data_IF_442022504931
#
_entry.id   IF_442022504931
#
_cell.length_a   1.000
_cell.length_b   1.000
_cell.length_c   1.000
_cell.angle_alpha   90.00
_cell.angle_beta   90.00
_cell.angle_gamma   90.00
#
_symmetry.space_group_name_H-M   'P 1'
#
loop_
_entity.id
_entity.type
_entity.pdbx_description
1 polymer ?
#
# COMPACT_ATOMS: atom_id res chain seq x y z
N UNK A 1 -20.74 -9.42 -26.45
CA UNK A 1 -21.22 -9.40 -25.23
C UNK A 1 -19.61 -9.32 -24.52
N UNK A 2 -19.08 -8.26 -23.84
CA UNK A 2 -17.81 -8.14 -22.92
C UNK A 2 -17.80 -8.68 -21.56
N UNK A 3 -16.62 -9.73 -21.94
CA UNK A 3 -16.58 -10.37 -20.59
C UNK A 3 -15.94 -9.59 -19.74
N UNK A 4 -16.63 -9.08 -18.66
CA UNK A 4 -16.38 -8.07 -17.26
C UNK A 4 -15.57 -9.27 -16.54
N UNK A 5 -14.61 -9.22 -16.54
CA UNK A 5 -13.37 -9.62 -15.12
C UNK A 5 -12.85 -8.30 -14.74
N UNK A 6 -12.67 -7.90 -13.54
CA UNK A 6 -13.27 -8.66 -12.12
C UNK A 6 -13.31 -7.87 -11.26
N UNK A 7 -14.71 -8.53 -10.47
CA UNK A 7 -14.51 -7.59 -9.25
C UNK A 7 -14.01 -7.84 -7.77
N UNK A 8 -13.13 -9.44 -7.96
CA UNK A 8 -12.34 -10.02 -6.73
C UNK A 8 -10.81 -9.41 -6.64
N UNK A 9 -10.69 -9.20 -7.77
CA UNK A 9 -8.66 -8.67 -6.86
C UNK A 9 -8.99 -7.13 -6.41
N UNK A 10 -10.03 -6.30 -6.73
CA UNK A 10 -10.24 -5.20 -6.22
C UNK A 10 -10.32 -5.40 -5.07
N UNK A 11 -11.60 -6.39 -4.31
CA UNK A 11 -11.66 -6.42 -2.99
C UNK A 11 -10.56 -6.95 -2.06
N UNK A 12 -9.64 -7.43 -2.75
CA UNK A 12 -8.47 -8.15 -1.74
C UNK A 12 -7.31 -7.23 -1.64
N UNK A 13 -7.12 -6.29 -2.41
CA UNK A 13 -6.47 -5.29 -2.39
C UNK A 13 -6.95 -4.21 -1.61
N UNK A 14 -8.05 -4.10 -1.64
CA UNK A 14 -9.00 -2.58 -0.74
C UNK A 14 -8.34 -3.54 0.54
N UNK A 15 -8.98 -4.18 1.09
CA UNK A 15 -9.03 -5.34 2.29
C UNK A 15 -7.31 -4.62 2.72
N UNK A 16 -6.11 -5.58 1.83
CA UNK A 16 -4.94 -5.20 2.57
C UNK A 16 -4.68 -3.60 2.68
N UNK A 17 -4.77 -3.06 1.62
CA UNK A 17 -4.62 -1.17 1.81
C UNK A 17 -5.39 -1.18 3.24
N UNK A 18 -6.11 -1.57 3.46
CA UNK A 18 -7.30 -1.30 4.77
C UNK A 18 -6.58 -1.69 5.92
N UNK A 19 -5.58 -2.76 5.56
CA UNK A 19 -5.27 -3.65 6.97
C UNK A 19 -3.67 -2.56 7.12
N UNK A 20 -2.85 -2.31 6.22
CA UNK A 20 -1.42 -1.52 6.07
C UNK A 20 -1.92 0.08 6.52
N UNK A 21 -3.24 0.34 6.38
CA UNK A 21 -3.22 1.90 6.75
C UNK A 21 -3.42 1.90 8.57
N UNK A 22 -4.52 0.75 9.24
CA UNK A 22 -4.53 0.18 10.13
C UNK A 22 -3.37 0.27 11.52
N UNK A 23 -2.57 -0.76 10.33
CA UNK A 23 -1.01 -0.57 11.11
C UNK A 23 -0.38 0.23 11.04
N UNK A 24 -0.29 1.40 10.30
CA UNK A 24 0.48 2.46 10.34
C UNK A 24 -0.04 3.23 11.46
N UNK A 25 -1.26 3.44 11.51
CA UNK A 25 -1.78 4.32 12.48
C UNK A 25 -1.54 3.47 13.85
N UNK A 26 -1.62 2.45 14.26
CA UNK A 26 -0.85 1.05 15.17
C UNK A 26 0.49 1.54 15.76
N UNK A 27 1.11 1.47 14.38
CA UNK A 27 2.58 1.78 14.30
C UNK A 27 3.17 3.31 15.24
N UNK A 28 3.95 2.51 16.28
CA UNK A 28 4.72 4.23 16.82
C UNK A 28 6.38 4.34 15.98
N UNK A 29 6.44 5.23 15.65
CA UNK A 29 7.85 5.69 15.44
C UNK A 29 8.22 6.04 16.30
N UNK A 30 9.83 5.39 16.38
CA UNK A 30 10.71 5.57 17.35
C UNK A 30 11.93 6.62 16.96
N UNK A 31 11.79 6.92 15.77
CA UNK A 31 12.56 8.67 15.45
C UNK A 31 11.67 9.29 14.59
N UNK A 32 12.62 10.22 14.13
CA UNK A 32 11.74 11.92 13.45
C UNK A 32 11.86 10.70 11.99
N UNK A 33 12.69 10.26 11.45
CA UNK A 33 12.94 9.97 10.23
C UNK A 33 11.95 9.10 10.11
N UNK A 34 11.53 8.00 10.66
CA UNK A 34 10.47 6.97 10.66
C UNK A 34 9.59 7.45 10.69
N UNK A 35 9.06 8.16 11.60
CA UNK A 35 7.78 9.17 11.20
C UNK A 35 7.70 9.92 10.23
N UNK A 36 8.73 10.27 9.29
CA UNK A 36 8.24 11.35 8.01
C UNK A 36 7.87 9.98 6.96
N UNK A 37 8.90 8.56 7.23
CA UNK A 37 8.46 8.04 6.13
C UNK A 37 7.14 6.98 6.36
N UNK A 38 6.44 6.96 7.56
CA UNK A 38 5.46 6.23 8.12
C UNK A 38 4.02 7.16 7.64
N UNK A 39 4.61 8.90 7.28
CA UNK A 39 3.44 9.89 6.73
C UNK A 39 3.12 9.24 5.37
N UNK A 40 4.46 9.21 4.89
CA UNK A 40 4.93 9.04 2.98
C UNK A 40 4.02 8.01 2.86
N UNK A 41 4.29 6.43 3.37
CA UNK A 41 3.67 5.49 3.04
C UNK A 41 1.80 5.95 3.35
N UNK A 42 1.73 6.29 4.19
CA UNK A 42 0.25 6.95 4.43
C UNK A 42 -0.46 7.66 3.37
N UNK A 43 0.30 8.51 2.71
CA UNK A 43 -0.13 9.27 1.60
C UNK A 43 -0.52 8.07 0.76
N UNK A 44 0.90 7.04 0.42
CA UNK A 44 1.02 6.44 -0.71
C UNK A 44 -0.36 5.42 -0.84
N UNK A 45 -0.60 4.84 0.42
CA UNK A 45 -1.96 3.78 0.93
C UNK A 45 -3.13 4.46 0.52
N UNK A 46 -3.09 5.78 0.96
CA UNK A 46 -4.86 6.65 0.79
C UNK A 46 -5.06 6.57 -0.58
N UNK A 47 -3.80 6.97 -1.74
CA UNK A 47 -3.86 7.21 -3.07
C UNK A 47 -4.86 5.90 -3.39
N UNK A 48 -4.06 4.74 -2.95
CA UNK A 48 -4.35 3.68 -3.74
C UNK A 48 -5.27 2.85 -3.07
N UNK A 49 -6.34 3.61 -2.25
CA UNK A 49 -7.34 3.34 -1.26
C UNK A 49 -8.60 4.22 -2.64
N UNK A 50 -7.96 5.45 -2.95
CA UNK A 50 -8.84 5.96 -3.55
C UNK A 50 -9.07 5.30 -5.23
N UNK A 51 -8.18 4.91 -5.44
CA UNK A 51 -8.19 4.28 -6.85
C UNK A 51 -8.46 2.91 -6.98
N UNK A 52 -8.39 1.95 -6.35
CA UNK A 52 -8.82 0.46 -6.01
C UNK A 52 -10.61 0.69 -5.88
N UNK A 53 -10.73 1.80 -5.43
CA UNK A 53 -12.71 2.26 -5.30
C UNK A 53 -12.67 2.93 -6.34
N UNK A 54 -12.30 3.65 -7.37
CA UNK A 54 -12.61 4.72 -8.55
C UNK A 54 -12.95 3.66 -9.85
N UNK A 55 -14.31 4.10 -10.28
CA UNK A 55 -14.69 3.14 -11.12
C UNK A 55 -13.90 3.28 -12.80
N UNK A 56 -12.69 4.51 -12.97
CA UNK A 56 -12.18 4.91 -13.89
C UNK A 56 -10.88 5.06 -12.89
N UNK A 57 -9.56 4.39 -13.37
CA UNK A 57 -8.42 4.61 -12.70
C UNK A 57 -7.13 5.97 -13.54
N UNK A 58 -7.87 6.45 -14.00
CA UNK A 58 -6.79 7.30 -15.03
C UNK A 58 -6.36 8.38 -13.97
N UNK A 59 -5.04 7.97 -13.53
CA UNK A 59 -4.25 8.73 -12.26
C UNK A 59 -3.07 8.96 -12.86
N UNK A 60 -2.18 9.54 -12.24
CA UNK A 60 -0.57 9.98 -12.58
C UNK A 60 -0.10 8.87 -11.93
N UNK A 61 1.14 8.01 -12.39
CA UNK A 61 1.91 6.75 -11.70
C UNK A 61 2.14 7.26 -10.34
N UNK A 62 1.74 6.10 -9.09
CA UNK A 62 1.79 5.90 -8.24
C UNK A 62 3.49 5.91 -8.01
N UNK A 63 4.06 6.93 -7.22
CA UNK A 63 5.70 6.07 -6.81
C UNK A 63 5.68 4.92 -5.28
N UNK A 64 6.25 4.36 -6.06
CA UNK A 64 5.97 2.88 -4.89
C UNK A 64 7.53 2.99 -4.08
N UNK A 65 8.57 4.48 -4.28
CA UNK A 65 9.15 4.48 -3.61
C UNK A 65 9.54 4.63 -1.76
N UNK A 66 8.33 4.76 -1.41
CA UNK A 66 8.22 5.35 0.10
C UNK A 66 7.74 3.63 0.52
N UNK A 67 7.15 2.70 -0.19
CA UNK A 67 7.02 1.61 0.46
C UNK A 67 8.05 0.73 0.12
N UNK A 68 9.08 1.07 -1.10
CA UNK A 68 9.95 0.02 -1.28
C UNK A 68 11.19 0.44 0.03
N UNK A 69 11.37 1.62 0.71
CA UNK A 69 12.29 2.13 1.75
C UNK A 69 11.34 1.94 2.99
N UNK A 70 10.10 1.56 2.95
CA UNK A 70 9.49 0.95 4.34
C UNK A 70 10.12 -0.31 4.35
N UNK A 71 9.90 -1.30 3.80
CA UNK A 71 10.50 -2.50 3.89
C UNK A 71 12.05 -2.32 4.15
N UNK A 72 12.84 -2.32 3.68
CA UNK A 72 13.96 -2.06 4.49
C UNK A 72 14.36 -1.42 5.77
N UNK A 73 13.71 -0.48 5.75
CA UNK A 73 13.70 0.19 7.34
C UNK A 73 13.05 -0.03 8.13
N UNK A 74 11.86 -0.77 8.24
CA UNK A 74 11.29 -1.61 9.49
C UNK A 74 11.03 -3.13 9.35
N UNK A 75 11.98 -4.06 8.37
CA UNK A 75 12.11 -5.52 8.46
C UNK A 75 12.57 -5.69 10.07
N UNK A 76 13.43 -5.11 10.65
CA UNK A 76 13.60 -5.36 12.31
C UNK A 76 12.71 -4.80 13.03
N UNK A 77 12.23 -4.11 12.68
CA UNK A 77 11.35 -2.70 13.85
C UNK A 77 9.73 -3.41 13.81
N UNK A 78 9.27 -3.44 12.66
CA UNK A 78 7.84 -2.94 12.67
C UNK A 78 7.70 -4.83 11.23
N UNK A 79 7.80 -5.63 12.09
CA UNK A 79 7.79 -6.95 11.19
C UNK A 79 6.72 -7.06 10.31
N UNK A 80 5.07 -6.90 10.94
CA UNK A 80 4.09 -7.07 10.47
C UNK A 80 3.60 -6.13 9.48
N UNK A 81 3.87 -4.58 9.91
CA UNK A 81 3.85 -3.92 8.60
C UNK A 81 4.64 -4.25 7.48
N UNK A 82 6.13 -4.44 7.61
CA UNK A 82 7.07 -5.09 6.55
C UNK A 82 6.24 -6.02 5.39
N UNK A 83 5.86 -7.19 6.32
CA UNK A 83 5.11 -8.36 5.61
C UNK A 83 3.96 -7.93 4.68
N UNK A 84 2.97 -7.06 5.35
CA UNK A 84 1.97 -6.41 4.24
C UNK A 84 2.49 -5.45 2.91
N UNK A 85 3.19 -4.43 3.58
CA UNK A 85 3.87 -4.02 2.40
C UNK A 85 4.57 -4.76 0.97
N UNK A 86 5.18 -5.73 1.68
CA UNK A 86 6.27 -6.42 0.65
C UNK A 86 4.72 -7.28 -0.08
N UNK A 87 3.75 -7.79 0.21
CA UNK A 87 2.13 -8.41 -0.09
C UNK A 87 1.80 -7.67 -0.66
N UNK A 88 1.45 -6.32 -0.66
CA UNK A 88 1.21 -5.17 -1.21
C UNK A 88 2.13 -4.81 -3.01
N UNK A 89 3.56 -4.87 -2.57
CA UNK A 89 4.50 -4.79 -3.72
C UNK A 89 4.05 -6.23 -4.50
N UNK A 90 4.05 -7.28 -4.31
CA UNK A 90 4.01 -8.11 -4.86
C UNK A 90 2.82 -8.13 -5.76
N UNK A 91 1.72 -7.58 -5.14
CA UNK A 91 0.37 -7.74 -6.01
C UNK A 91 0.45 -6.55 -7.07
N UNK A 92 1.12 -5.21 -6.79
CA UNK A 92 1.61 -4.36 -7.68
C UNK A 92 2.10 -4.43 -8.69
N UNK A 93 3.06 -5.51 -8.81
CA UNK A 93 3.91 -5.47 -9.64
C UNK A 93 3.49 -6.85 -10.78
N UNK A 94 2.71 -7.95 -9.90
CA UNK A 94 1.95 -8.83 -10.61
C UNK A 94 0.63 -8.54 -11.39
N UNK A 95 0.01 -7.23 -11.58
CA UNK A 95 -0.95 -6.64 -11.94
C UNK A 95 -0.24 -6.03 -13.10
N UNK A 96 0.70 -5.35 -13.30
CA UNK A 96 1.32 -4.83 -14.42
C UNK A 96 0.97 -3.50 -14.16
N UNK A 97 0.72 -2.71 -13.68
CA UNK A 97 0.28 -1.37 -13.24
C UNK A 97 1.24 -0.35 -13.42
#
# INVERSE_FOLDING_TARGET
MQRGGQPVENKDLHKLLTEIHEEINLTQAVDDDEGTLLRDIEKDINELLKRSSARNPEGEAISLHSLEQAVSRFEVTHTTLTAQITKLLDILSGSGI
#
